data_IF_791964793028
#
_entry.id   IF_791964793028
#
_cell.length_a   1.000
_cell.length_b   1.000
_cell.length_c   1.000
_cell.angle_alpha   90.00
_cell.angle_beta   90.00
_cell.angle_gamma   90.00
#
_symmetry.space_group_name_H-M   'P 1'
#
loop_
_entity.id
_entity.type
_entity.pdbx_description
1 polymer ?
#
# COMPACT_ATOMS: atom_id res chain seq x y z
N UNK A 1 4.48 -6.32 2.68
CA UNK A 1 5.99 -6.15 3.73
C UNK A 1 7.46 -6.48 3.01
N UNK A 2 7.62 -7.74 3.02
CA UNK A 2 9.39 -7.72 2.84
C UNK A 2 9.27 -7.90 1.03
N UNK A 3 8.16 -8.62 0.86
CA UNK A 3 8.51 -8.34 -0.78
C UNK A 3 8.65 -6.46 -1.27
N UNK A 4 7.99 -5.57 -0.48
CA UNK A 4 8.86 -4.44 -1.21
C UNK A 4 9.64 -3.70 -1.26
N UNK A 5 10.25 -4.57 0.13
CA UNK A 5 11.96 -4.29 0.64
C UNK A 5 12.59 -4.71 -0.78
N UNK A 6 12.37 -6.10 -1.05
CA UNK A 6 13.05 -6.76 -2.54
C UNK A 6 12.93 -5.76 -3.49
N UNK A 7 11.53 -5.11 -3.59
CA UNK A 7 11.50 -4.19 -4.70
C UNK A 7 12.34 -3.21 -4.73
N UNK A 8 12.69 -2.82 -3.84
CA UNK A 8 12.97 -1.52 -3.76
C UNK A 8 15.09 -1.80 -3.73
N UNK A 9 15.39 -2.49 -3.58
CA UNK A 9 16.64 -3.35 -3.52
C UNK A 9 17.09 -3.76 -4.90
N UNK A 10 16.19 -4.62 -5.63
CA UNK A 10 16.18 -4.90 -6.63
C UNK A 10 15.88 -3.67 -8.10
N UNK A 11 15.44 -2.36 -7.48
CA UNK A 11 15.50 -1.37 -8.11
C UNK A 11 14.54 -1.54 -9.38
N UNK A 12 13.19 -2.23 -8.94
CA UNK A 12 12.09 -2.59 -9.74
C UNK A 12 11.19 -1.38 -9.32
N UNK A 13 11.65 -0.48 -7.87
CA UNK A 13 10.75 0.39 -7.77
C UNK A 13 12.07 1.52 -7.08
N UNK A 14 11.85 2.54 -7.02
CA UNK A 14 12.81 3.66 -6.13
C UNK A 14 12.68 3.98 -4.48
N UNK A 15 13.23 4.34 -4.12
CA UNK A 15 13.63 4.21 -2.82
C UNK A 15 14.43 3.42 -2.08
N UNK A 16 14.01 3.17 -1.24
CA UNK A 16 14.53 2.03 0.31
C UNK A 16 13.50 2.28 1.35
N UNK A 17 13.66 0.94 2.35
CA UNK A 17 12.90 0.31 3.15
C UNK A 17 13.82 0.70 4.33
N UNK A 18 13.95 1.57 5.55
CA UNK A 18 14.83 1.34 6.56
C UNK A 18 14.01 0.87 7.98
N UNK A 19 14.66 0.71 9.30
CA UNK A 19 13.72 0.68 10.35
C UNK A 19 12.99 2.03 10.83
N UNK A 20 11.88 1.31 11.34
CA UNK A 20 11.44 2.06 11.84
C UNK A 20 11.69 3.17 12.63
N UNK A 21 11.39 4.25 12.74
CA UNK A 21 11.59 5.57 13.29
C UNK A 21 11.58 5.46 15.15
N UNK A 22 10.69 4.32 15.48
CA UNK A 22 10.67 3.96 16.58
C UNK A 22 11.11 2.78 16.85
N UNK A 23 12.13 2.30 16.69
CA UNK A 23 12.99 0.94 16.44
C UNK A 23 12.21 0.07 17.04
N UNK A 24 11.06 -0.36 16.94
CA UNK A 24 9.99 -1.62 17.43
C UNK A 24 9.38 -2.28 15.89
N UNK A 25 9.16 -3.65 16.33
CA UNK A 25 8.04 -4.02 15.51
C UNK A 25 6.69 -3.72 16.02
N UNK A 26 5.93 -3.62 15.12
CA UNK A 26 4.47 -3.37 15.15
C UNK A 26 3.89 -4.17 14.14
N UNK A 27 2.51 -4.45 15.23
CA UNK A 27 1.78 -5.50 14.76
C UNK A 27 0.05 -4.44 15.06
N UNK A 28 -0.54 -4.31 14.07
CA UNK A 28 -1.19 -3.35 14.37
C UNK A 28 -2.85 -3.27 13.08
N UNK A 29 -3.92 -3.31 12.36
CA UNK A 29 -4.03 -2.78 11.96
C UNK A 29 -4.40 -1.14 11.43
N UNK A 30 -4.27 -0.94 10.07
CA UNK A 30 -3.44 0.42 9.87
C UNK A 30 -4.89 1.18 8.57
N UNK A 31 -5.56 2.25 9.18
CA UNK A 31 -6.05 2.85 7.92
C UNK A 31 -4.97 3.06 6.83
N UNK A 32 -5.19 3.03 5.90
CA UNK A 32 -4.59 3.59 4.35
C UNK A 32 -6.01 4.35 3.35
N UNK A 33 -5.01 5.44 2.69
CA UNK A 33 -6.31 6.02 1.78
C UNK A 33 -5.46 5.79 0.26
N UNK A 34 -6.22 5.23 -0.11
CA UNK A 34 -6.16 5.11 -2.38
C UNK A 34 -5.96 6.04 -2.32
N UNK A 35 -4.57 6.63 -2.90
CA UNK A 35 -4.22 8.12 -3.73
C UNK A 35 -4.57 7.55 -5.51
N UNK A 36 -4.10 6.23 -5.80
CA UNK A 36 -3.99 5.82 -7.21
C UNK A 36 -4.27 4.45 -7.32
N UNK A 37 -5.83 5.03 -8.10
CA UNK A 37 -6.55 3.51 -8.20
C UNK A 37 -6.35 3.00 -9.98
N UNK A 38 -5.53 3.54 -10.53
CA UNK A 38 -4.91 3.70 -11.97
C UNK A 38 -3.76 2.90 -11.93
N UNK A 39 -3.87 1.84 -10.95
CA UNK A 39 -2.72 0.74 -11.54
C UNK A 39 -3.29 -1.11 -11.57
N UNK A 40 -2.39 -1.73 -12.03
CA UNK A 40 -2.94 -3.26 -12.19
C UNK A 40 -3.59 -3.79 -10.75
N UNK A 41 -2.86 -3.23 -9.86
CA UNK A 41 -3.54 -3.60 -8.51
C UNK A 41 -4.69 -2.75 -8.01
N UNK A 42 -5.11 -1.86 -8.21
CA UNK A 42 -6.19 -0.96 -7.64
C UNK A 42 -7.43 -0.75 -8.08
N UNK A 43 -7.57 -0.58 -9.56
CA UNK A 43 -9.14 -0.77 -10.40
C UNK A 43 -9.82 -0.96 -9.40
N UNK A 44 -10.23 -1.87 -9.09
CA UNK A 44 -11.46 -2.33 -7.60
C UNK A 44 -11.24 -1.36 -6.95
N UNK A 45 -10.58 -0.12 -6.49
CA UNK A 45 -10.56 0.99 -5.10
C UNK A 45 -11.04 2.27 -6.35
N UNK A 46 -11.37 2.91 -5.27
CA UNK A 46 -12.01 4.49 -5.92
C UNK A 46 -10.54 4.94 -5.13
N UNK A 47 -10.56 6.12 -5.90
CA UNK A 47 -9.33 7.11 -5.54
C UNK A 47 -9.82 8.13 -4.35
N UNK A 48 -9.12 7.86 -3.01
CA UNK A 48 -9.72 8.60 -2.02
C UNK A 48 -10.37 7.72 -0.99
N UNK A 49 -10.43 6.55 -1.33
CA UNK A 49 -11.13 5.68 -0.48
C UNK A 49 -10.20 5.22 0.68
N UNK A 50 -10.92 5.14 1.81
CA UNK A 50 -10.08 5.00 2.69
C UNK A 50 -10.17 2.88 2.89
N UNK A 51 -9.11 2.11 3.36
CA UNK A 51 -9.04 0.70 3.31
C UNK A 51 -8.38 0.89 4.81
N UNK A 52 -9.00 -0.37 5.50
CA UNK A 52 -8.36 -1.00 6.54
C UNK A 52 -7.74 -2.32 6.80
N UNK A 53 -5.84 -2.52 6.82
CA UNK A 53 -5.28 -3.64 6.75
C UNK A 53 -4.66 -3.86 7.49
N UNK A 54 -3.72 -4.84 8.21
CA UNK A 54 -3.15 -5.85 9.17
C UNK A 54 -1.64 -4.54 8.32
N UNK A 55 -0.94 -4.25 9.57
CA UNK A 55 0.53 -4.24 9.50
C UNK A 55 1.20 -4.83 10.25
N UNK A 56 2.23 -5.22 9.87
CA UNK A 56 3.19 -6.37 10.24
C UNK A 56 4.34 -5.64 10.23
N UNK A 57 5.59 -5.01 10.32
CA UNK A 57 6.81 -4.92 10.08
C UNK A 57 7.84 -4.25 11.30
N UNK A 58 9.00 -4.62 11.19
CA UNK A 58 10.41 -3.49 11.90
C UNK A 58 10.85 -2.89 10.96
N UNK A 59 10.86 -3.16 9.63
CA UNK A 59 11.69 -2.44 8.94
C UNK A 59 10.80 -1.82 7.61
N UNK A 60 9.90 -0.94 7.73
CA UNK A 60 9.23 -0.50 6.80
C UNK A 60 9.31 1.22 6.71
N UNK A 61 9.92 1.71 7.21
CA UNK A 61 10.14 3.21 6.61
C UNK A 61 10.75 3.12 5.37
N UNK A 62 9.56 4.26 4.83
CA UNK A 62 9.84 4.24 3.54
C UNK A 62 10.30 5.61 3.50
N UNK A 63 11.90 5.71 2.32
CA UNK A 63 12.80 6.41 2.21
C UNK A 63 13.17 6.89 0.80
N UNK A 64 12.75 7.73 0.46
CA UNK A 64 13.91 8.04 -0.82
C UNK A 64 14.34 9.77 -0.89
N UNK A 65 15.32 10.17 -1.76
CA UNK A 65 15.75 11.92 -1.44
C UNK A 65 14.32 12.38 -2.36
N UNK A 66 14.62 14.09 -2.04
CA UNK A 66 13.36 14.64 -2.45
C UNK A 66 13.17 15.05 -3.80
N UNK A 67 13.88 14.43 -4.77
CA UNK A 67 13.67 14.55 -6.08
C UNK A 67 12.83 13.33 -6.82
N UNK A 68 13.25 12.15 -6.05
CA UNK A 68 13.07 10.43 -5.99
C UNK A 68 11.07 11.35 -5.52
N UNK A 69 10.98 11.81 -4.45
CA UNK A 69 9.45 11.45 -3.93
C UNK A 69 9.13 12.45 -4.53
N UNK A 70 9.50 13.83 -5.32
CA UNK A 70 8.84 14.78 -6.27
C UNK A 70 8.33 14.04 -7.29
N UNK A 71 9.04 13.44 -7.94
CA UNK A 71 9.17 12.69 -8.70
C UNK A 71 7.24 11.26 -8.86
N UNK A 72 7.35 10.75 -7.59
CA UNK A 72 6.40 10.04 -7.13
C UNK A 72 5.50 10.62 -7.16
N UNK A 73 5.20 11.91 -6.79
CA UNK A 73 3.78 12.74 -6.25
C UNK A 73 3.71 13.69 -7.80
N UNK A 74 4.32 13.91 -8.39
CA UNK A 74 3.94 14.51 -9.73
C UNK A 74 3.90 13.51 -11.30
N UNK A 75 4.49 12.08 -11.07
CA UNK A 75 3.86 11.62 -11.86
C UNK A 75 2.52 10.26 -11.43
N UNK A 76 1.81 10.97 -9.98
CA UNK A 76 0.68 9.97 -9.68
C UNK A 76 1.08 8.66 -9.23
N UNK A 77 2.33 7.88 -8.52
CA UNK A 77 2.81 6.83 -8.15
C UNK A 77 2.93 6.54 -7.17
N UNK A 78 2.38 7.48 -6.18
CA UNK A 78 2.13 6.78 -4.45
C UNK A 78 0.75 6.20 -4.91
N UNK A 79 0.77 5.18 -4.34
CA UNK A 79 -0.75 4.38 -4.47
C UNK A 79 -1.29 3.89 -3.00
N UNK A 80 -0.66 3.98 -2.17
CA UNK A 80 -1.43 3.94 -0.71
C UNK A 80 -0.46 5.33 -0.06
N UNK A 81 -1.11 5.94 1.16
CA UNK A 81 -0.40 6.35 2.31
C UNK A 81 -1.43 6.40 3.43
N UNK A 82 -0.66 6.24 4.27
CA UNK A 82 -0.95 6.23 6.16
C UNK A 82 -2.41 7.37 6.68
N UNK A 83 -3.51 7.11 6.90
CA UNK A 83 -4.32 7.79 7.09
C UNK A 83 -3.92 8.06 9.04
N UNK A 84 -4.58 9.25 9.09
CA UNK A 84 -4.08 9.16 10.75
C UNK A 84 -2.98 9.42 11.48
N UNK A 85 -2.46 8.43 11.44
CA UNK A 85 -1.40 7.62 12.11
C UNK A 85 -0.13 7.12 11.46
N UNK A 86 1.22 7.56 11.27
CA UNK A 86 2.26 7.09 10.02
C UNK A 86 3.22 6.04 11.19
N UNK A 87 2.90 4.88 10.65
CA UNK A 87 3.58 3.93 11.55
C UNK A 87 4.88 3.93 12.32
N UNK A 88 5.54 3.93 11.28
CA UNK A 88 6.87 3.33 10.57
C UNK A 88 7.53 5.08 10.06
N UNK A 89 7.15 6.12 10.45
CA UNK A 89 7.84 7.36 9.99
C UNK A 89 8.08 7.31 8.45
N UNK A 90 7.41 6.54 7.98
CA UNK A 90 7.66 6.91 6.38
C UNK A 90 7.33 8.19 5.25
N UNK A 91 8.44 8.73 4.71
CA UNK A 91 8.16 10.16 4.23
C UNK A 91 7.12 10.04 3.14
N UNK A 92 6.09 11.12 4.00
CA UNK A 92 5.18 11.81 3.21
C UNK A 92 3.95 10.92 3.38
N UNK A 93 3.98 9.81 4.20
CA UNK A 93 3.18 9.55 4.72
C UNK A 93 2.95 7.40 3.61
N UNK A 94 3.81 7.63 3.19
CA UNK A 94 3.86 7.00 1.31
C UNK A 94 3.67 5.12 2.35
N UNK A 95 2.75 4.16 2.10
CA UNK A 95 2.68 3.16 2.52
C UNK A 95 2.74 2.39 1.35
N UNK A 96 2.72 2.63 0.18
CA UNK A 96 2.78 1.61 -1.18
C UNK A 96 3.11 2.69 -1.96
N UNK A 97 4.03 2.43 -3.45
CA UNK A 97 4.03 3.10 -4.52
C UNK A 97 4.14 2.36 -5.84
N UNK A 98 3.98 2.72 -6.81
CA UNK A 98 4.08 1.92 -7.96
C UNK A 98 5.33 2.14 -8.98
N UNK A 99 5.66 1.21 -9.89
CA UNK A 99 6.08 1.84 -11.41
C UNK A 99 5.73 2.75 -11.86
N UNK A 100 6.51 3.28 -12.68
CA UNK A 100 5.75 4.42 -14.16
C UNK A 100 4.56 3.11 -15.17
N UNK A 101 5.33 2.17 -14.91
CA UNK A 101 3.88 1.11 -15.96
C UNK A 101 2.89 0.72 -15.34
N UNK A 102 2.85 1.15 -13.62
CA UNK A 102 1.60 0.70 -13.13
C UNK A 102 1.30 -0.90 -12.86
N UNK A 103 2.38 -1.63 -13.15
CA UNK A 103 2.52 -3.02 -13.38
C UNK A 103 3.04 -3.38 -11.78
N UNK A 104 3.72 -2.77 -11.46
CA UNK A 104 4.71 -3.49 -10.28
C UNK A 104 4.10 -2.36 -9.09
N UNK A 105 3.71 -3.06 -8.19
CA UNK A 105 2.93 -2.04 -6.60
C UNK A 105 4.01 -2.71 -5.74
N UNK A 106 4.74 -1.92 -4.73
CA UNK A 106 4.87 -2.43 -3.70
C UNK A 106 4.27 -1.67 -2.47
N UNK A 107 3.80 -2.65 -1.24
CA UNK A 107 2.73 -2.25 -0.62
C UNK A 107 3.67 -2.54 0.53
N UNK A 108 3.74 -2.12 1.67
CA UNK A 108 4.30 -2.19 3.00
C UNK A 108 3.28 -3.31 4.39
N UNK A 109 2.05 -2.55 4.25
CA UNK A 109 0.61 -3.69 5.12
C UNK A 109 0.43 -4.63 4.14
N UNK A 110 -0.82 -5.27 4.67
CA UNK A 110 -0.73 -6.71 4.52
C UNK A 110 -2.07 -6.87 4.09
N UNK A 111 -2.73 -6.81 2.86
CA UNK A 111 -3.67 -6.68 2.15
C UNK A 111 -4.18 -8.16 2.16
N UNK A 112 -3.54 -8.96 2.01
CA UNK A 112 -3.92 -10.81 2.01
C UNK A 112 -4.34 -11.11 3.49
N UNK A 113 -4.10 -10.60 3.77
CA UNK A 113 -4.32 -10.83 5.92
C UNK A 113 -6.10 -9.79 5.55
N UNK A 114 -6.49 -9.45 4.93
CA UNK A 114 -8.41 -8.91 4.55
C UNK A 114 -8.99 -9.53 3.32
N UNK A 115 -8.79 -10.73 3.02
CA UNK A 115 -9.24 -11.03 1.80
C UNK A 115 -10.45 -11.83 2.13
N UNK A 116 -10.70 -12.51 3.47
CA UNK A 116 -11.63 -13.50 3.69
C UNK A 116 -12.50 -13.00 5.08
N UNK A 117 -13.94 -13.19 5.06
CA UNK A 117 -15.10 -12.41 5.81
C UNK A 117 -14.22 -13.05 7.29
N UNK A 118 -14.50 -12.56 8.50
CA UNK A 118 -14.14 -13.26 9.94
C UNK A 118 -12.73 -12.88 9.82
N UNK A 119 -11.57 -12.63 9.20
CA UNK A 119 -10.51 -12.41 9.08
C UNK A 119 -9.39 -11.14 8.86
N UNK A 120 -10.08 -10.61 8.39
CA UNK A 120 -9.48 -9.26 8.36
C UNK A 120 -10.08 -7.92 9.64
N UNK A 121 -9.31 -6.96 9.55
CA UNK A 121 -9.96 -6.04 10.70
C UNK A 121 -11.24 -5.60 10.39
N UNK A 122 -11.73 -5.28 11.39
CA UNK A 122 -13.51 -4.78 11.29
C UNK A 122 -12.87 -3.64 11.28
N UNK A 123 -13.58 -2.23 10.90
CA UNK A 123 -13.74 -0.92 10.46
C UNK A 123 -13.67 -0.26 11.35
N UNK A 124 -12.59 0.35 11.72
CA UNK A 124 -11.99 0.84 12.93
C UNK A 124 -12.44 2.36 13.55
N UNK A 125 -13.22 3.02 12.36
CA UNK A 125 -14.53 3.61 12.76
C UNK A 125 -16.24 3.45 12.96
N UNK A 126 -16.46 2.24 12.68
CA UNK A 126 -17.42 1.54 12.27
C UNK A 126 -18.01 2.00 11.31
N UNK A 127 -17.48 2.45 10.17
CA UNK A 127 -18.34 3.39 9.52
C UNK A 127 -17.77 2.66 7.80
N UNK A 128 -18.05 2.00 6.77
CA UNK A 128 -17.86 1.33 5.70
C UNK A 128 -16.71 0.75 5.08
N UNK A 129 -15.93 -0.08 6.29
CA UNK A 129 -14.85 -0.86 6.08
C UNK A 129 -15.58 -2.43 6.36
N UNK A 130 -15.22 -3.07 5.21
CA UNK A 130 -15.51 -4.87 5.46
C UNK A 130 -14.47 -5.47 5.90
N UNK A 131 -14.62 -6.26 6.39
CA UNK A 131 -12.88 -7.52 7.48
C UNK A 131 -12.21 -8.13 5.61
N UNK A 132 -12.94 -7.85 4.55
CA UNK A 132 -12.13 -8.09 2.88
C UNK A 132 -11.76 -6.81 2.67
N UNK A 133 -11.26 -5.49 3.15
CA UNK A 133 -11.07 -4.43 2.51
C UNK A 133 -9.37 -4.68 1.38
N UNK A 134 -8.74 -5.64 1.93
CA UNK A 134 -7.34 -6.27 1.42
C UNK A 134 -8.34 -6.99 -0.09
N UNK A 135 -9.20 -7.81 -0.45
CA UNK A 135 -10.01 -8.52 -1.22
C UNK A 135 -9.67 -7.88 -3.33
N UNK A 136 -10.28 -6.09 -2.51
CA UNK A 136 -9.73 -5.54 -4.03
C UNK A 136 -8.55 -5.06 -4.71
N UNK A 137 -7.49 -5.37 -3.77
CA UNK A 137 -5.60 -5.37 -4.55
C UNK A 137 -5.77 -6.62 -5.26
N UNK A 138 -6.27 -7.97 -5.38
CA UNK A 138 -6.71 -9.07 -5.88
C UNK A 138 -7.34 -9.37 -6.80
N UNK A 139 -8.78 -8.65 -6.65
CA UNK A 139 -9.71 -8.72 -7.68
C UNK A 139 -9.10 -8.16 -8.50
N UNK A 140 -8.74 -6.81 -8.65
CA UNK A 140 -8.19 -5.97 -9.59
C UNK A 140 -6.96 -6.91 -10.50
N UNK A 141 -6.25 -7.16 -9.90
CA UNK A 141 -5.36 -7.58 -10.90
C UNK A 141 -6.18 -9.23 -11.76
N UNK A 142 -6.65 -9.56 -11.32
CA UNK A 142 -7.71 -10.58 -12.14
C UNK A 142 -8.40 -10.15 -13.40
N UNK A 143 -8.84 -9.00 -12.97
CA UNK A 143 -9.64 -8.02 -13.77
C UNK A 143 -8.72 -7.50 -14.71
N UNK A 144 -8.23 -7.21 -14.33
CA UNK A 144 -6.71 -6.54 -15.44
C UNK A 144 -6.49 -7.79 -16.24
N UNK A 145 -6.00 -8.93 -15.79
CA UNK A 145 -5.74 -10.29 -16.66
C UNK A 145 -6.74 -10.69 -17.66
N UNK A 146 -8.15 -10.81 -17.41
CA UNK A 146 -9.11 -11.48 -17.42
C UNK A 146 -9.91 -10.89 -18.72
N UNK A 147 -10.14 -9.27 -18.40
CA UNK A 147 -10.65 -8.15 -18.93
C UNK A 147 -9.96 -7.59 -19.88
N UNK A 148 -7.84 -7.58 -20.14
CA UNK A 148 -7.40 -7.37 -21.27
C UNK A 148 -7.32 -8.57 -22.75
N UNK A 149 -8.43 -8.99 -22.66
CA UNK A 149 -8.49 -9.93 -23.74
C UNK A 149 -9.74 -9.45 -24.43
N UNK A 150 -9.81 -8.43 -24.15
CA UNK A 150 -11.35 -8.01 -25.16
C UNK A 150 -10.53 -6.25 -25.92
#
# INVERSE_FOLDING_TARGET
CNGFQILTESHLLPGSMIKNDHLKFLCRDQVLRVENSNTAWTLDYEAGQEITVPLKNQDGQYIADEKVLDALEAEGRVVFRYVGFNPNGSRRDIAGISNAAGNVVGLMPHPEHAVETGFGPESLDGIGGSDTDGLGFFTSVLNKIVGGNK
#
